data_IF_757542988460
#
_entry.id   IF_757542988460
#
_cell.length_a   1.000
_cell.length_b   1.000
_cell.length_c   1.000
_cell.angle_alpha   90.00
_cell.angle_beta   90.00
_cell.angle_gamma   90.00
#
_symmetry.space_group_name_H-M   'P 1'
#
loop_
_entity.id
_entity.type
_entity.pdbx_description
1 polymer ?
#
# COMPACT_ATOMS: atom_id res chain seq x y z
N UNK A 1 52.00 8.89 2.94
CA UNK A 1 50.79 10.23 2.57
C UNK A 1 49.44 9.50 2.05
N UNK A 2 49.34 8.26 1.73
CA UNK A 2 48.12 7.69 0.91
C UNK A 2 47.30 6.98 1.85
N UNK A 3 47.34 6.98 2.75
CA UNK A 3 46.55 5.97 3.60
C UNK A 3 45.08 7.19 4.46
N UNK A 4 45.92 8.28 4.33
CA UNK A 4 44.55 9.19 5.13
C UNK A 4 43.48 9.67 3.92
N UNK A 5 43.69 9.20 2.90
CA UNK A 5 42.65 9.86 1.45
C UNK A 5 42.13 9.05 1.19
N UNK A 6 42.24 7.53 1.61
CA UNK A 6 41.47 6.33 1.63
C UNK A 6 40.26 6.60 2.50
N UNK A 7 41.05 7.22 3.98
CA UNK A 7 39.60 6.65 5.07
C UNK A 7 38.94 7.72 4.89
N UNK A 8 38.93 9.32 3.81
CA UNK A 8 38.26 10.21 3.98
C UNK A 8 37.35 9.91 3.21
N UNK A 9 37.87 9.16 1.72
CA UNK A 9 36.89 8.70 0.64
C UNK A 9 35.95 7.67 1.02
N UNK A 10 35.68 6.84 1.91
CA UNK A 10 35.21 5.88 2.21
C UNK A 10 34.27 6.53 3.22
N UNK A 11 34.51 7.41 4.29
CA UNK A 11 33.48 8.00 5.34
C UNK A 11 32.37 8.91 4.32
N UNK A 12 33.04 9.52 3.55
CA UNK A 12 31.69 10.24 2.57
C UNK A 12 31.08 9.73 1.54
N UNK A 13 31.27 8.45 1.54
CA UNK A 13 30.65 7.22 0.49
C UNK A 13 29.88 6.74 1.29
N UNK A 14 30.11 6.14 2.52
CA UNK A 14 29.08 5.79 3.51
C UNK A 14 27.99 7.02 4.11
N UNK A 15 28.76 8.14 4.08
CA UNK A 15 27.62 8.91 4.62
C UNK A 15 26.55 9.43 4.18
N UNK A 16 27.00 9.18 2.22
CA UNK A 16 26.29 9.29 1.25
C UNK A 16 24.81 7.90 1.16
N UNK A 17 25.68 7.08 0.89
CA UNK A 17 24.81 5.53 0.84
C UNK A 17 24.11 5.68 2.27
N UNK A 18 24.02 6.09 3.71
CA UNK A 18 23.16 5.79 5.18
C UNK A 18 22.35 7.15 4.78
N UNK A 19 22.53 8.67 4.24
CA UNK A 19 21.73 9.29 3.84
C UNK A 19 20.71 9.12 2.65
N UNK A 20 21.06 8.26 1.27
CA UNK A 20 20.19 7.60 0.34
C UNK A 20 19.33 6.77 0.89
N UNK A 21 19.47 5.64 1.92
CA UNK A 21 19.15 5.17 2.72
C UNK A 21 17.78 5.37 3.71
N UNK A 22 18.52 6.30 4.57
CA UNK A 22 16.98 6.89 5.16
C UNK A 22 16.23 7.63 4.75
N UNK A 23 16.39 8.30 3.37
CA UNK A 23 15.67 8.74 2.35
C UNK A 23 14.32 7.92 1.96
N UNK A 24 15.13 6.63 1.26
CA UNK A 24 14.44 6.11 1.19
C UNK A 24 13.36 5.39 1.57
N UNK A 25 13.59 4.76 3.20
CA UNK A 25 12.94 4.37 4.32
C UNK A 25 11.61 5.77 5.04
N UNK A 26 12.28 6.71 4.77
CA UNK A 26 11.15 7.93 5.01
C UNK A 26 10.48 7.68 4.40
N UNK A 27 10.29 7.73 3.20
CA UNK A 27 9.18 7.59 1.75
C UNK A 27 8.38 6.49 2.16
N UNK A 28 9.01 5.00 2.30
CA UNK A 28 8.09 3.96 2.34
C UNK A 28 7.55 3.98 3.55
N UNK A 29 7.87 4.79 4.59
CA UNK A 29 6.98 5.12 5.97
C UNK A 29 5.82 6.14 6.01
N UNK A 30 6.16 7.08 4.99
CA UNK A 30 4.92 7.92 4.40
C UNK A 30 4.38 7.26 3.82
N UNK A 31 4.30 6.79 2.45
CA UNK A 31 3.39 5.97 1.42
C UNK A 31 2.53 4.74 2.84
N UNK A 32 3.82 4.02 3.36
CA UNK A 32 2.91 3.35 4.07
C UNK A 32 1.75 3.83 5.00
N UNK A 33 2.21 4.98 5.83
CA UNK A 33 0.94 5.68 6.95
C UNK A 33 -0.03 6.04 6.04
N UNK A 34 0.26 6.65 4.56
CA UNK A 34 -0.88 7.39 4.14
C UNK A 34 -2.00 5.88 3.69
N UNK A 35 -1.34 5.10 3.11
CA UNK A 35 -2.33 3.69 2.79
C UNK A 35 -3.10 3.20 3.98
N UNK A 36 -2.59 2.87 5.29
CA UNK A 36 -3.14 2.53 6.46
C UNK A 36 -4.03 3.41 7.05
N UNK A 37 -3.97 5.08 6.58
CA UNK A 37 -5.39 5.99 6.83
C UNK A 37 -6.34 5.97 5.79
N UNK A 38 -6.06 5.39 4.27
CA UNK A 38 -7.00 5.25 3.50
C UNK A 38 -7.46 3.82 3.99
N UNK A 39 -6.69 3.03 4.49
CA UNK A 39 -7.79 1.49 4.75
C UNK A 39 -8.71 1.58 5.90
N UNK A 40 -7.81 2.62 7.32
CA UNK A 40 -8.79 2.95 8.03
C UNK A 40 -9.73 3.45 8.12
N UNK A 41 -9.65 4.84 6.99
CA UNK A 41 -10.91 5.74 6.64
C UNK A 41 -12.29 4.51 5.56
N UNK A 42 -11.74 3.65 4.90
CA UNK A 42 -12.39 2.72 4.31
C UNK A 42 -13.12 1.46 5.40
N UNK A 43 -12.44 1.31 6.72
CA UNK A 43 -12.71 0.23 7.16
C UNK A 43 -13.90 1.39 7.97
N UNK A 44 -13.35 2.33 8.57
CA UNK A 44 -14.81 3.26 9.60
C UNK A 44 -15.99 3.69 8.32
N UNK A 45 -15.76 3.80 7.03
CA UNK A 45 -16.84 3.78 6.54
C UNK A 45 -17.56 2.58 6.04
N UNK A 46 -16.90 1.18 5.89
CA UNK A 46 -17.75 0.36 5.67
C UNK A 46 -18.30 -0.38 7.09
N UNK A 47 -17.84 -0.09 8.38
CA UNK A 47 -18.35 -0.18 9.66
C UNK A 47 -19.74 0.58 10.28
N UNK A 48 -19.89 2.02 9.00
CA UNK A 48 -21.00 2.38 9.19
C UNK A 48 -22.25 1.68 8.32
N UNK A 49 -23.33 1.41 9.00
CA UNK A 49 -24.60 0.24 8.49
C UNK A 49 -24.70 1.39 7.05
N UNK A 50 -25.70 1.23 6.21
CA UNK A 50 -26.43 1.45 4.89
C UNK A 50 -26.75 2.29 5.09
N UNK A 51 -27.76 2.93 5.78
CA UNK A 51 -28.94 3.23 6.04
C UNK A 51 -28.21 4.66 6.14
N UNK A 52 -27.00 4.98 7.00
CA UNK A 52 -26.03 5.82 7.94
C UNK A 52 -25.81 6.67 6.56
N UNK A 53 -24.89 5.48 5.72
CA UNK A 53 -24.43 6.07 4.64
C UNK A 53 -25.19 6.62 3.73
N UNK A 54 -26.69 6.12 3.50
CA UNK A 54 -27.86 6.74 2.69
C UNK A 54 -28.06 8.41 2.69
N UNK A 55 -27.99 8.69 4.27
CA UNK A 55 -28.36 9.78 4.95
C UNK A 55 -27.59 10.61 4.68
N UNK A 56 -26.03 10.70 4.46
CA UNK A 56 -25.00 11.49 4.18
C UNK A 56 -25.12 11.37 2.51
N UNK A 57 -25.56 11.08 1.86
CA UNK A 57 -25.98 11.39 0.49
C UNK A 57 -24.76 10.47 -0.02
N UNK A 58 -24.19 9.77 0.47
CA UNK A 58 -23.32 8.22 -0.08
C UNK A 58 -24.20 7.09 -0.41
N UNK A 59 -24.68 7.18 -1.94
CA UNK A 59 -24.68 6.12 -2.64
C UNK A 59 -23.70 4.63 -2.34
N UNK A 60 -24.22 3.52 -2.27
CA UNK A 60 -23.53 2.50 -1.75
C UNK A 60 -22.75 2.17 -3.07
N UNK A 61 -21.33 2.51 -2.86
CA UNK A 61 -19.88 2.42 -4.02
C UNK A 61 -20.54 0.94 -4.81
N UNK A 62 -20.00 0.46 -5.90
CA UNK A 62 -20.21 -0.23 -6.66
C UNK A 62 -19.30 -1.50 -6.02
N UNK A 63 -19.90 -2.30 -5.16
CA UNK A 63 -19.16 -3.39 -5.03
C UNK A 63 -18.53 -4.49 -6.30
N UNK A 64 -17.79 -5.05 -6.50
CA UNK A 64 -17.48 -5.47 -7.46
C UNK A 64 -17.94 -6.88 -7.25
N UNK A 65 -19.16 -7.14 -7.57
CA UNK A 65 -20.06 -8.61 -7.71
C UNK A 65 -19.36 -9.52 -8.17
N UNK A 66 -18.70 -10.46 -8.61
CA UNK A 66 -18.26 -11.34 -8.90
C UNK A 66 -19.10 -12.62 -9.26
N UNK A 67 -20.18 -11.97 -10.54
CA UNK A 67 -20.84 -12.97 -11.12
C UNK A 67 -20.49 -14.51 -11.86
N UNK A 68 -19.76 -15.13 -10.80
CA UNK A 68 -19.49 -16.25 -11.68
C UNK A 68 -20.81 -17.02 -11.84
N UNK A 69 -20.89 -17.18 -13.14
CA UNK A 69 -22.58 -18.11 -14.25
C UNK A 69 -21.72 -19.49 -13.92
N UNK A 70 -22.58 -19.60 -13.34
CA UNK A 70 -23.01 -21.65 -12.99
C UNK A 70 -22.16 -22.21 -14.22
N UNK A 71 -21.79 -21.84 -15.06
CA UNK A 71 -21.46 -22.59 -16.21
C UNK A 71 -19.61 -22.22 -15.73
N UNK A 72 -19.26 -21.40 -15.66
CA UNK A 72 -17.89 -21.13 -15.08
C UNK A 72 -17.20 -22.29 -14.00
N UNK A 73 -17.88 -22.43 -13.08
CA UNK A 73 -17.69 -23.56 -11.94
C UNK A 73 -17.34 -24.56 -12.62
N UNK A 74 -18.13 -25.04 -13.38
CA UNK A 74 -18.40 -26.50 -14.31
C UNK A 74 -17.38 -26.78 -15.37
N UNK A 75 -16.90 -25.51 -16.01
CA UNK A 75 -16.24 -25.73 -16.94
C UNK A 75 -14.51 -25.67 -16.41
N UNK A 76 -14.37 -25.36 -15.49
CA UNK A 76 -13.19 -24.90 -14.14
C UNK A 76 -12.84 -26.40 -13.92
N UNK A 77 -13.73 -26.84 -13.46
CA UNK A 77 -14.30 -28.49 -12.60
C UNK A 77 -13.50 -29.53 -14.04
N UNK A 78 -14.09 -29.14 -15.10
CA UNK A 78 -13.98 -30.22 -16.19
C UNK A 78 -11.97 -30.02 -16.59
N UNK A 79 -11.76 -29.30 -16.70
CA UNK A 79 -10.08 -28.58 -17.12
C UNK A 79 -9.49 -29.69 -16.18
N UNK A 80 -9.64 -30.13 -15.26
CA UNK A 80 -8.80 -31.18 -14.62
C UNK A 80 -7.68 -32.21 -15.00
#
# INVERSE_FOLDING_TARGET
MAHTETLAENRASNRLLLGTALKSMATMVAAFTAWQQTVARRRAIADLTPDLLKDIGHSEAPRPTLNIKAGLITNLMSMR
#
